data_IF_197997285103
#
_entry.id   IF_197997285103
#
_cell.length_a   1.000
_cell.length_b   1.000
_cell.length_c   1.000
_cell.angle_alpha   90.00
_cell.angle_beta   90.00
_cell.angle_gamma   90.00
#
_symmetry.space_group_name_H-M   'P 1'
#
loop_
_entity.id
_entity.type
_entity.pdbx_description
1 polymer ?
#
# COMPACT_ATOMS: atom_id res chain seq x y z
N UNK A 1 -58.59 -10.89 -30.41
CA UNK A 1 -58.28 -9.95 -29.51
C UNK A 1 -57.23 -10.16 -28.32
N UNK A 2 -55.90 -10.16 -28.16
CA UNK A 2 -55.56 -10.72 -26.66
C UNK A 2 -54.18 -10.92 -26.59
N UNK A 3 -53.74 -10.97 -27.75
CA UNK A 3 -51.71 -11.94 -28.35
C UNK A 3 -50.94 -10.24 -27.68
N UNK A 4 -51.31 -9.55 -26.78
CA UNK A 4 -50.55 -8.11 -26.56
C UNK A 4 -50.23 -7.81 -25.03
N UNK A 5 -50.43 -9.07 -23.91
CA UNK A 5 -50.42 -9.00 -22.60
C UNK A 5 -49.28 -9.39 -22.15
N UNK A 6 -48.63 -10.57 -22.48
CA UNK A 6 -47.51 -10.99 -22.35
C UNK A 6 -46.52 -10.64 -22.17
N UNK A 7 -45.72 -9.89 -23.89
CA UNK A 7 -45.14 -9.29 -23.71
C UNK A 7 -44.31 -8.16 -23.08
N UNK A 8 -45.48 -7.61 -22.48
CA UNK A 8 -45.23 -5.94 -21.53
C UNK A 8 -45.14 -6.73 -20.11
N UNK A 9 -45.01 -8.15 -19.42
CA UNK A 9 -44.52 -8.78 -18.47
C UNK A 9 -43.13 -9.15 -18.40
N UNK A 10 -42.51 -9.52 -19.24
CA UNK A 10 -41.64 -9.87 -19.71
C UNK A 10 -40.49 -9.18 -19.67
N UNK A 11 -40.60 -7.70 -20.09
CA UNK A 11 -39.98 -6.70 -20.05
C UNK A 11 -39.83 -5.69 -18.86
N UNK A 12 -40.65 -6.19 -17.88
CA UNK A 12 -40.70 -5.40 -16.63
C UNK A 12 -39.57 -6.35 -15.59
N UNK A 13 -39.57 -7.64 -16.48
CA UNK A 13 -38.29 -8.43 -15.15
C UNK A 13 -37.38 -8.25 -15.66
N UNK A 14 -36.80 -7.72 -17.16
CA UNK A 14 -35.37 -8.19 -17.79
C UNK A 14 -34.61 -6.93 -16.86
N UNK A 15 -35.24 -6.23 -16.34
CA UNK A 15 -34.67 -4.55 -16.01
C UNK A 15 -33.87 -5.15 -14.25
N UNK A 16 -34.88 -5.83 -13.62
CA UNK A 16 -34.45 -5.93 -12.25
C UNK A 16 -33.04 -6.80 -12.19
N UNK A 17 -33.22 -7.38 -13.00
CA UNK A 17 -31.12 -8.54 -12.71
C UNK A 17 -30.30 -7.94 -13.39
N UNK A 18 -30.33 -6.56 -13.75
CA UNK A 18 -28.84 -5.38 -13.83
C UNK A 18 -28.09 -4.51 -12.77
N UNK A 19 -29.00 -4.77 -11.33
CA UNK A 19 -28.20 -4.57 -10.53
C UNK A 19 -27.35 -5.13 -8.85
N UNK A 20 -27.51 -6.47 -9.66
CA UNK A 20 -26.66 -7.45 -8.96
C UNK A 20 -25.24 -7.79 -8.86
N UNK A 21 -24.51 -6.87 -9.91
CA UNK A 21 -23.25 -7.31 -10.04
C UNK A 21 -22.42 -5.46 -10.00
N UNK A 22 -23.09 -4.92 -9.09
CA UNK A 22 -21.98 -3.68 -9.05
C UNK A 22 -21.16 -4.24 -7.95
N UNK A 23 -20.07 -4.45 -7.93
CA UNK A 23 -19.24 -4.78 -7.01
C UNK A 23 -18.78 -3.80 -5.98
N UNK A 24 -19.35 -3.94 -4.93
CA UNK A 24 -19.40 -2.79 -3.87
C UNK A 24 -17.52 -2.74 -2.90
N UNK A 25 -17.27 -3.51 -3.64
CA UNK A 25 -15.52 -3.59 -2.50
C UNK A 25 -15.05 -2.26 -2.86
N UNK A 26 -14.69 -1.60 -3.37
CA UNK A 26 -14.34 -0.16 -3.17
C UNK A 26 -14.79 0.96 -2.84
N UNK A 27 -16.11 0.66 -2.70
CA UNK A 27 -16.82 1.54 -2.00
C UNK A 27 -16.49 1.60 -0.44
N UNK A 28 -15.56 0.49 0.44
CA UNK A 28 -15.26 0.59 1.51
C UNK A 28 -14.35 0.93 1.87
N UNK A 29 -14.13 2.49 2.60
CA UNK A 29 -12.74 2.71 2.89
C UNK A 29 -12.11 1.98 3.82
N UNK A 30 -10.76 1.70 3.06
CA UNK A 30 -9.71 0.76 4.38
C UNK A 30 -9.38 1.57 5.14
N UNK A 31 -9.29 1.29 6.66
CA UNK A 31 -8.71 2.16 7.79
C UNK A 31 -7.52 2.24 8.03
N UNK A 32 -6.85 3.46 8.30
CA UNK A 32 -5.36 4.08 8.05
C UNK A 32 -4.89 3.04 9.04
N UNK A 33 -5.44 2.75 10.25
CA UNK A 33 -4.71 1.87 11.20
C UNK A 33 -4.23 0.37 10.92
N UNK A 34 -4.80 -0.27 9.51
CA UNK A 34 -4.33 -1.18 8.99
C UNK A 34 -2.79 -0.96 8.59
N UNK A 35 -2.34 0.12 8.57
CA UNK A 35 -0.67 0.24 7.99
C UNK A 35 -0.18 -0.17 9.80
N UNK A 36 -0.62 -0.04 10.82
CA UNK A 36 -0.03 -0.65 12.45
C UNK A 36 0.57 -2.08 11.87
N UNK A 37 1.50 -2.25 12.81
CA UNK A 37 2.01 -3.77 12.45
C UNK A 37 3.52 -3.36 12.48
N UNK A 38 3.97 -4.66 12.05
CA UNK A 38 5.60 -5.23 11.89
C UNK A 38 5.64 -5.60 10.57
N UNK A 39 6.40 -5.32 9.45
CA UNK A 39 5.95 -5.94 8.23
C UNK A 39 7.71 -5.88 7.26
N UNK A 40 7.86 -6.91 6.91
CA UNK A 40 8.69 -7.76 6.13
C UNK A 40 9.05 -7.16 4.66
N UNK A 41 9.96 -6.42 4.26
CA UNK A 41 10.01 -5.65 2.54
C UNK A 41 10.65 -6.84 1.90
N UNK A 42 10.19 -7.37 0.52
CA UNK A 42 10.00 -8.01 -0.36
C UNK A 42 10.16 -7.25 -1.75
N UNK A 43 10.55 -8.07 -3.11
CA UNK A 43 10.64 -7.89 -3.91
C UNK A 43 11.64 -7.00 -4.89
N UNK A 44 12.71 -6.19 -3.51
CA UNK A 44 13.65 -5.44 -3.92
C UNK A 44 14.88 -6.71 -2.92
N UNK A 45 15.76 -6.69 -4.14
CA UNK A 45 16.84 -7.80 -3.73
C UNK A 45 17.52 -6.91 -2.28
N UNK A 46 17.95 -6.21 -2.49
CA UNK A 46 18.98 -5.33 -1.42
C UNK A 46 18.44 -5.44 -0.08
N UNK A 47 16.67 -5.16 -0.50
CA UNK A 47 16.09 -4.97 1.43
C UNK A 47 15.15 -6.28 1.47
N UNK A 48 15.37 -6.93 0.85
CA UNK A 48 14.72 -8.38 0.92
C UNK A 48 14.90 -8.87 2.93
N UNK A 49 14.12 -9.00 3.57
CA UNK A 49 13.91 -9.83 4.89
C UNK A 49 14.10 -8.65 5.53
N UNK A 50 14.36 -7.35 5.60
CA UNK A 50 14.16 -6.45 6.57
C UNK A 50 13.24 -5.97 6.95
N UNK A 51 13.02 -5.94 8.18
CA UNK A 51 11.48 -5.80 8.87
C UNK A 51 11.47 -4.54 9.63
N UNK A 52 10.28 -3.79 9.46
CA UNK A 52 10.14 -2.09 9.52
C UNK A 52 8.58 -2.20 10.36
N UNK A 53 8.50 -1.53 11.61
CA UNK A 53 7.74 -1.65 12.54
C UNK A 53 6.97 -0.33 12.50
N UNK A 54 5.67 0.01 11.59
CA UNK A 54 4.55 1.38 11.61
C UNK A 54 4.05 1.44 12.25
N UNK A 55 4.01 2.41 13.68
CA UNK A 55 3.41 2.76 14.24
C UNK A 55 3.21 4.27 14.49
N UNK A 56 1.87 4.92 15.17
CA UNK A 56 1.56 6.14 15.80
C UNK A 56 3.16 6.83 16.34
N UNK A 57 3.70 8.36 15.47
CA UNK A 57 4.69 8.60 16.30
C UNK A 57 3.76 9.62 17.37
N UNK A 58 4.33 10.52 18.00
CA UNK A 58 3.80 11.51 19.08
C UNK A 58 2.84 12.63 18.65
N UNK A 59 3.04 12.60 17.10
CA UNK A 59 2.30 14.00 16.82
C UNK A 59 0.91 12.73 15.96
N UNK A 60 0.72 11.68 16.23
CA UNK A 60 -0.46 10.79 15.16
C UNK A 60 -0.26 10.66 14.63
N UNK A 61 0.64 10.85 13.57
CA UNK A 61 1.51 10.46 12.13
C UNK A 61 1.87 8.63 12.16
N UNK A 62 1.85 7.73 11.23
CA UNK A 62 2.13 7.01 11.39
C UNK A 62 3.64 6.88 10.68
N UNK A 63 4.45 6.39 11.18
CA UNK A 63 5.39 6.29 10.87
C UNK A 63 6.11 4.65 10.88
N UNK A 64 7.45 4.45 9.72
CA UNK A 64 7.89 2.81 9.62
C UNK A 64 9.40 3.20 10.31
N UNK A 65 9.59 2.58 10.94
CA UNK A 65 10.97 2.36 11.79
C UNK A 65 11.57 1.15 11.34
N UNK A 66 12.91 1.00 11.25
CA UNK A 66 13.30 -0.71 11.45
C UNK A 66 13.49 -1.31 12.17
N UNK A 67 13.58 -2.23 12.19
CA UNK A 67 13.38 -3.07 13.41
C UNK A 67 14.19 -4.09 13.50
N UNK A 68 14.56 -4.72 12.26
CA UNK A 68 15.53 -5.43 12.30
C UNK A 68 15.84 -5.84 10.60
N UNK A 69 17.59 -5.31 10.25
CA UNK A 69 18.12 -5.26 9.17
C UNK A 69 18.14 -6.65 8.54
N UNK A 70 18.53 -7.02 7.07
CA UNK A 70 18.74 -8.09 6.36
C UNK A 70 20.51 -8.21 6.41
N UNK A 71 20.82 -8.77 5.83
CA UNK A 71 22.50 -9.50 5.19
C UNK A 71 22.82 -8.47 4.94
N UNK A 72 22.44 -7.93 4.34
CA UNK A 72 23.00 -7.43 2.52
C UNK A 72 24.08 -6.05 3.18
N UNK A 73 25.33 -6.25 3.07
CA UNK A 73 26.55 -5.27 3.20
C UNK A 73 26.21 -3.82 3.00
N UNK A 74 25.59 -3.18 2.31
CA UNK A 74 24.98 -1.56 1.74
C UNK A 74 24.08 -1.43 2.76
N UNK A 75 23.13 -2.43 3.18
CA UNK A 75 22.03 -1.61 3.93
C UNK A 75 22.66 -2.04 5.65
N UNK A 76 23.78 -2.70 5.91
CA UNK A 76 24.31 -2.67 7.48
C UNK A 76 25.63 -1.71 7.60
N UNK A 77 25.51 -1.01 5.74
CA UNK A 77 26.40 0.08 6.19
C UNK A 77 25.69 1.58 6.51
N UNK A 78 24.59 1.33 5.96
CA UNK A 78 23.80 3.07 5.94
C UNK A 78 22.60 3.05 6.66
N UNK A 79 22.56 1.90 7.24
CA UNK A 79 20.48 1.64 7.74
C UNK A 79 20.91 1.11 9.48
N UNK A 80 20.63 2.17 10.34
CA UNK A 80 21.00 1.38 11.67
C UNK A 80 19.44 0.95 12.17
N UNK A 81 19.26 0.34 13.28
CA UNK A 81 17.88 0.11 13.66
C UNK A 81 17.54 0.89 14.48
N UNK A 82 16.53 1.34 14.34
CA UNK A 82 15.12 2.54 14.54
C UNK A 82 15.23 3.72 13.67
N UNK A 83 16.22 3.42 12.61
CA UNK A 83 15.82 4.18 11.57
C UNK A 83 15.03 4.85 11.00
N UNK A 84 14.09 6.03 10.47
CA UNK A 84 13.37 6.23 9.95
C UNK A 84 13.14 5.60 8.41
N UNK A 85 12.58 4.43 8.52
CA UNK A 85 12.34 4.41 6.85
C UNK A 85 10.84 4.57 5.94
N UNK A 86 10.19 4.88 6.52
CA UNK A 86 8.87 5.50 5.97
C UNK A 86 8.85 6.54 6.95
N UNK A 87 8.70 8.06 6.13
CA UNK A 87 8.74 9.00 6.53
C UNK A 87 7.21 9.69 6.85
N UNK A 88 6.30 9.31 5.75
CA UNK A 88 5.11 9.58 5.84
C UNK A 88 4.00 8.46 5.34
N UNK A 89 3.35 8.56 5.47
CA UNK A 89 1.49 7.79 4.88
C UNK A 89 1.09 8.54 4.52
N UNK A 90 -0.26 8.53 3.72
CA UNK A 90 -0.91 9.51 3.62
C UNK A 90 -1.79 8.72 2.19
N UNK A 91 -3.63 9.36 2.26
CA UNK A 91 -4.49 9.09 1.95
C UNK A 91 -4.84 9.38 0.96
N UNK A 92 -4.76 8.85 -0.36
CA UNK A 92 -5.40 9.40 -1.97
C UNK A 92 -6.81 9.12 -2.35
N UNK A 93 -6.79 8.05 -1.57
CA UNK A 93 -8.79 7.57 -1.99
C UNK A 93 -8.82 6.64 -1.10
N UNK A 94 -10.41 6.11 -0.75
CA UNK A 94 -11.00 5.35 0.00
C UNK A 94 -9.81 3.88 0.30
N UNK A 95 -8.86 3.53 -1.09
CA UNK A 95 -8.38 2.21 -0.72
C UNK A 95 -6.62 2.42 -1.33
N UNK A 96 -6.80 3.91 -1.96
CA UNK A 96 -5.55 4.00 -2.60
C UNK A 96 -4.67 5.07 -1.07
N UNK A 97 -3.23 5.12 -1.70
CA UNK A 97 -2.27 5.75 -0.45
C UNK A 97 -1.34 6.00 -1.09
N UNK A 98 -0.13 6.79 -0.14
CA UNK A 98 0.87 7.02 -0.73
C UNK A 98 2.00 6.65 0.25
N UNK A 99 2.80 6.73 -0.12
CA UNK A 99 4.26 6.40 1.09
C UNK A 99 5.27 6.66 0.57
N UNK A 100 6.12 6.93 1.65
CA UNK A 100 7.64 8.18 1.69
C UNK A 100 8.43 7.32 2.07
N UNK A 101 9.29 7.05 1.64
CA UNK A 101 10.36 5.99 2.25
C UNK A 101 11.59 7.13 2.04
N UNK A 102 12.64 7.01 2.93
CA UNK A 102 13.87 7.62 2.80
C UNK A 102 14.54 6.48 2.09
N UNK A 103 15.55 7.29 1.60
CA UNK A 103 16.78 6.21 0.86
C UNK A 103 17.75 5.60 1.62
N UNK A 104 18.06 5.02 0.86
CA UNK A 104 19.66 4.11 1.67
C UNK A 104 20.73 5.45 1.58
N UNK A 105 21.57 6.03 2.61
CA UNK A 105 22.53 6.89 2.57
C UNK A 105 21.81 7.97 2.53
N UNK A 106 20.36 8.21 3.17
CA UNK A 106 19.94 9.84 2.93
C UNK A 106 20.42 10.63 3.26
N UNK A 107 21.28 10.35 4.31
CA UNK A 107 22.46 11.70 4.52
C UNK A 107 23.43 12.45 3.90
N UNK A 108 24.08 11.35 2.78
CA UNK A 108 24.53 11.83 1.68
C UNK A 108 23.96 12.48 0.61
N UNK A 109 22.81 11.44 0.45
CA UNK A 109 21.71 12.50 -0.77
C UNK A 109 21.51 13.76 -0.07
N UNK A 110 21.58 14.03 1.19
CA UNK A 110 21.16 15.67 1.32
C UNK A 110 22.18 16.12 1.47
N UNK A 111 23.75 15.92 1.63
CA UNK A 111 24.39 17.07 2.02
C UNK A 111 25.22 17.26 0.17
N UNK A 112 24.81 16.61 -0.61
CA UNK A 112 24.46 17.17 -2.20
C UNK A 112 23.25 17.71 -2.60
N UNK A 113 22.29 17.96 -1.64
CA UNK A 113 21.18 18.52 -2.33
C UNK A 113 20.44 17.60 -3.11
N UNK A 114 20.60 16.66 -3.09
CA UNK A 114 20.21 15.56 -4.17
C UNK A 114 18.75 15.10 -3.15
N UNK A 115 17.74 14.42 -4.05
CA UNK A 115 16.87 13.46 -3.14
C UNK A 115 17.10 12.79 -2.34
N UNK A 116 16.55 12.79 -0.98
CA UNK A 116 16.87 11.96 -0.16
C UNK A 116 15.84 10.70 0.12
N UNK A 117 14.72 10.80 -0.54
CA UNK A 117 13.41 9.72 -0.05
C UNK A 117 12.63 9.53 -1.25
N UNK A 118 11.92 8.29 -2.06
CA UNK A 118 11.58 8.26 -3.03
C UNK A 118 10.02 7.96 -2.41
N UNK A 119 8.68 8.29 -3.15
CA UNK A 119 7.30 7.94 -2.72
C UNK A 119 6.77 7.46 -3.53
N UNK A 120 5.85 6.57 -3.55
CA UNK A 120 5.17 5.47 -4.06
C UNK A 120 3.58 5.40 -3.77
N UNK A 121 2.95 4.80 -4.87
CA UNK A 121 1.49 4.77 -4.63
C UNK A 121 1.61 3.00 -4.35
N UNK A 122 0.25 3.67 -3.48
CA UNK A 122 0.09 2.11 -2.22
C UNK A 122 -1.05 1.49 -2.36
N UNK A 123 -1.31 0.27 -2.28
CA UNK A 123 -3.15 -0.25 -2.07
C UNK A 123 -2.57 -1.47 -1.05
N UNK A 124 -3.80 -1.97 -0.63
CA UNK A 124 -3.70 -3.05 0.31
C UNK A 124 -3.84 -4.24 -0.60
N UNK A 125 -3.15 -5.11 -0.88
CA UNK A 125 -3.90 -6.83 -1.58
C UNK A 125 -4.60 -7.19 -0.88
N UNK A 126 -4.43 -7.36 0.42
CA UNK A 126 -5.36 -7.87 1.32
C UNK A 126 -4.57 -7.67 2.90
N UNK A 127 -5.49 -8.05 4.23
CA UNK A 127 -4.79 -7.12 5.41
C UNK A 127 -3.36 -7.38 5.86
N UNK A 128 -2.35 -8.19 5.09
CA UNK A 128 -1.36 -9.26 5.62
C UNK A 128 -0.71 -8.90 4.49
N UNK A 129 -0.90 -7.61 3.06
CA UNK A 129 0.22 -7.33 2.36
C UNK A 129 -0.59 -5.87 1.43
N UNK A 130 0.67 -5.40 1.32
CA UNK A 130 0.69 -3.69 0.18
C UNK A 130 1.80 -3.99 -0.64
N UNK A 131 0.76 -3.68 -1.63
CA UNK A 131 2.01 -3.57 -2.71
C UNK A 131 2.23 -2.21 -2.87
N UNK A 132 3.43 -1.83 -3.63
CA UNK A 132 4.05 -0.55 -3.85
C UNK A 132 4.52 -0.50 -5.71
N UNK A 133 3.96 0.78 -6.11
CA UNK A 133 4.18 0.87 -7.39
C UNK A 133 4.66 2.83 -7.44
N UNK A 134 5.74 2.50 -8.26
CA UNK A 134 6.30 3.74 -8.45
C UNK A 134 5.79 4.22 -10.55
N UNK A 135 5.33 5.03 -10.28
CA UNK A 135 4.99 5.75 -12.05
C UNK A 135 3.53 5.36 -12.18
N UNK A 136 3.55 4.26 -13.28
CA UNK A 136 1.77 4.08 -13.95
C UNK A 136 1.88 2.75 -13.12
N UNK A 137 2.22 2.24 -12.56
CA UNK A 137 2.64 0.43 -12.88
C UNK A 137 0.97 0.52 -11.32
N UNK A 138 0.11 -0.99 -11.47
CA UNK A 138 -0.53 -0.93 -10.55
C UNK A 138 0.02 -1.34 -9.40
N UNK A 139 -0.05 -0.95 -8.60
CA UNK A 139 0.47 -1.27 -6.46
C UNK A 139 -0.41 -2.73 -6.32
N UNK A 140 -1.42 -3.40 -6.89
CA UNK A 140 -1.85 -4.61 -6.51
C UNK A 140 -1.66 -5.50 -7.13
N UNK A 141 -1.15 -5.00 -8.45
CA UNK A 141 0.15 -6.70 -9.18
C UNK A 141 1.86 -6.46 -9.02
N UNK A 142 1.89 -5.44 -7.73
CA UNK A 142 3.57 -5.35 -7.43
C UNK A 142 4.10 -6.47 -7.08
N UNK A 143 4.98 -6.45 -7.55
CA UNK A 143 6.28 -7.72 -7.05
C UNK A 143 6.64 -7.32 -5.76
N UNK A 144 7.14 -5.61 -5.38
CA UNK A 144 7.59 -5.02 -4.37
C UNK A 144 6.26 -4.65 -3.40
N UNK A 145 6.26 -5.60 -2.47
CA UNK A 145 5.65 -5.94 -1.40
C UNK A 145 6.04 -5.49 0.17
N UNK A 146 5.51 -4.82 0.96
CA UNK A 146 5.24 -5.45 2.42
C UNK A 146 4.73 -6.35 3.23
N UNK A 147 5.08 -7.28 3.32
CA UNK A 147 4.47 -8.86 4.10
C UNK A 147 4.14 -8.45 5.45
N UNK A 148 3.00 -8.38 6.42
CA UNK A 148 2.75 -8.45 7.64
C UNK A 148 3.42 -9.89 7.81
N UNK A 149 4.06 -9.05 9.45
CA UNK A 149 4.71 -10.59 10.46
C UNK A 149 3.65 -10.28 11.02
N UNK A 150 2.83 -11.07 11.65
CA UNK A 150 2.48 -11.34 13.21
C UNK A 150 3.27 -11.57 14.68
#
# INVERSE_FOLDING_TARGET
>A
MGFKNFTKLFTLFSIGILLVSCDTSNLKETPFSQFEGIWELHGRKMFNGMKIKIEKNEKNKLTGRVIELNDNKYVRMFVEENDIWIKNISRSSNFEFKIVENRIAKDLFTIYGLPASDEYEVEFIDKTKIGLAKGTSDPTESSVIYKRID
#
